data_IF_801185503983
#
_entry.id   IF_801185503983
#
_cell.length_a   1.000
_cell.length_b   1.000
_cell.length_c   1.000
_cell.angle_alpha   90.00
_cell.angle_beta   90.00
_cell.angle_gamma   90.00
#
_symmetry.space_group_name_H-M   'P 1'
#
loop_
_entity.id
_entity.type
_entity.pdbx_description
1 polymer ?
#
# COMPACT_ATOMS: atom_id res chain seq x y z
N UNK A 1 -16.48 -11.51 1.87
CA UNK A 1 -15.99 -10.38 1.21
C UNK A 1 -14.82 -11.25 0.36
N UNK A 2 -15.44 -10.68 -0.33
CA UNK A 2 -14.72 -11.60 -2.33
C UNK A 2 -13.23 -10.91 -1.38
N UNK A 3 -12.01 -11.60 -2.12
CA UNK A 3 -10.71 -11.78 -1.93
C UNK A 3 -10.59 -10.72 -2.94
N UNK A 4 -9.77 -9.39 -2.21
CA UNK A 4 -9.15 -7.95 -3.55
C UNK A 4 -8.11 -8.64 -3.60
N UNK A 5 -8.14 -8.84 -4.89
CA UNK A 5 -6.74 -9.08 -5.78
C UNK A 5 -6.37 -7.82 -6.44
N UNK A 6 -5.57 -7.44 -6.09
CA UNK A 6 -4.56 -6.62 -6.58
C UNK A 6 -3.93 -6.93 -7.42
N UNK A 7 -3.51 -6.20 -8.34
CA UNK A 7 -2.24 -6.31 -8.95
C UNK A 7 -0.88 -5.69 -8.54
N UNK A 8 0.06 -6.29 -9.06
CA UNK A 8 1.69 -5.51 -9.01
C UNK A 8 1.58 -4.08 -8.88
N UNK A 9 0.89 -3.22 -9.62
CA UNK A 9 1.48 -1.66 -9.52
C UNK A 9 -0.18 -1.14 -8.62
N UNK A 10 -0.99 -1.84 -8.10
CA UNK A 10 -1.37 -1.30 -7.12
C UNK A 10 -1.40 -1.92 -5.75
N UNK A 11 -0.58 -2.83 -5.32
CA UNK A 11 0.28 -3.12 -4.40
C UNK A 11 1.35 -1.80 -4.09
N UNK A 12 2.10 -2.19 -5.12
CA UNK A 12 3.28 -0.75 -5.00
C UNK A 12 2.62 0.23 -4.68
N UNK A 13 1.41 0.79 -5.30
CA UNK A 13 1.13 2.60 -5.33
C UNK A 13 -0.07 2.69 -3.87
N UNK A 14 -0.04 1.29 -3.56
CA UNK A 14 -0.80 1.64 -2.06
C UNK A 14 -0.30 1.51 -1.27
N UNK A 15 1.38 0.50 -0.98
CA UNK A 15 2.37 0.80 -0.32
C UNK A 15 2.72 2.10 -0.28
N UNK A 16 3.14 3.00 -1.16
CA UNK A 16 3.36 3.89 -1.20
C UNK A 16 3.15 5.36 -0.22
N UNK A 17 1.38 5.39 -0.55
CA UNK A 17 0.57 5.73 -0.10
C UNK A 17 0.21 5.81 1.41
N UNK A 18 0.80 4.48 1.60
CA UNK A 18 0.72 4.28 3.29
C UNK A 18 2.17 4.50 4.13
N UNK A 19 2.91 4.17 3.82
CA UNK A 19 4.35 4.18 4.01
C UNK A 19 5.03 5.62 4.02
N UNK A 20 4.54 6.18 3.07
CA UNK A 20 5.10 7.75 2.89
C UNK A 20 3.98 8.50 2.80
N UNK A 21 2.93 8.48 3.49
CA UNK A 21 1.89 9.12 3.79
C UNK A 21 1.32 9.90 2.21
N UNK A 22 0.48 10.60 2.00
CA UNK A 22 0.14 11.12 1.35
C UNK A 22 0.85 11.38 0.48
N UNK A 23 0.52 11.35 -1.29
CA UNK A 23 1.35 11.44 -2.55
C UNK A 23 0.89 12.56 -3.53
N UNK A 24 1.67 13.58 -3.95
CA UNK A 24 1.02 14.59 -4.70
C UNK A 24 0.87 14.29 -5.82
N UNK A 25 0.10 13.80 -7.47
CA UNK A 25 -0.01 13.55 -8.33
C UNK A 25 1.10 13.84 -9.40
N UNK A 26 1.63 12.31 -10.21
CA UNK A 26 2.82 12.19 -10.93
C UNK A 26 3.81 11.78 -9.91
N UNK A 27 3.68 11.69 -8.55
CA UNK A 27 4.88 11.11 -7.93
C UNK A 27 4.88 9.53 -7.21
N UNK A 28 3.13 9.07 -7.25
CA UNK A 28 2.54 7.90 -7.25
C UNK A 28 3.45 7.12 -8.57
N UNK A 29 3.81 5.79 -7.81
CA UNK A 29 4.27 4.68 -8.66
C UNK A 29 3.28 4.40 -9.81
N UNK A 30 2.11 4.52 -10.14
CA UNK A 30 1.25 4.30 -11.09
C UNK A 30 -0.07 5.29 -11.57
N UNK A 31 0.23 6.19 -12.09
CA UNK A 31 -1.28 6.81 -12.23
C UNK A 31 -2.46 5.45 -12.66
N UNK A 32 -2.60 5.01 -13.35
CA UNK A 32 -4.02 3.83 -13.24
C UNK A 32 -4.39 3.28 -12.48
N UNK A 33 -2.86 2.51 -11.36
CA UNK A 33 -3.02 2.52 -10.52
C UNK A 33 -3.96 3.05 -9.19
N UNK A 34 -3.56 3.80 -9.14
CA UNK A 34 -3.56 4.69 -8.15
C UNK A 34 -5.39 5.12 -8.52
N UNK A 35 -5.81 5.23 -9.86
CA UNK A 35 -7.39 5.78 -10.12
C UNK A 35 -7.90 4.65 -9.65
N UNK A 36 -7.83 3.48 -10.30
CA UNK A 36 -8.12 2.04 -9.70
C UNK A 36 -8.59 1.92 -8.04
N UNK A 37 -7.60 2.26 -7.39
CA UNK A 37 -7.81 2.42 -6.29
C UNK A 37 -8.36 3.31 -5.31
N UNK A 38 -8.62 4.61 -6.40
CA UNK A 38 -9.71 5.64 -5.58
C UNK A 38 -11.16 4.86 -6.02
N UNK A 39 -11.08 4.12 -7.38
CA UNK A 39 -12.78 3.89 -7.93
C UNK A 39 -12.84 2.67 -6.30
N UNK A 40 -11.94 1.57 -6.01
CA UNK A 40 -11.92 0.47 -4.94
C UNK A 40 -12.22 1.29 -3.88
N UNK A 41 -12.12 2.51 -3.34
CA UNK A 41 -12.27 3.16 -2.17
C UNK A 41 -11.26 2.85 -1.52
N UNK A 42 -10.51 2.43 -1.96
CA UNK A 42 -8.88 1.92 -1.13
C UNK A 42 -7.69 3.20 -0.85
N UNK A 43 -7.80 4.43 -1.62
CA UNK A 43 -7.50 5.92 -1.93
C UNK A 43 -8.80 6.56 -2.19
N UNK A 44 -8.10 8.12 -1.82
CA UNK A 44 -9.01 9.27 -1.93
C UNK A 44 -8.13 10.29 -2.21
N UNK A 45 -8.78 10.91 -3.39
CA UNK A 45 -8.16 12.18 -3.62
C UNK A 45 -8.29 13.59 -2.09
N UNK A 46 -7.40 13.74 -1.48
CA UNK A 46 -7.43 14.98 -1.27
C UNK A 46 -6.92 16.56 -1.64
N UNK A 47 -6.97 17.35 -0.49
CA UNK A 47 -6.60 18.41 -0.67
C UNK A 47 -5.23 18.85 0.64
N UNK A 48 -3.83 18.81 0.67
CA UNK A 48 -2.82 18.58 1.55
C UNK A 48 -2.44 20.12 1.18
N UNK A 49 -1.90 21.22 2.52
CA UNK A 49 -0.92 22.10 2.65
C UNK A 49 -1.54 23.23 1.24
N UNK A 50 -3.23 23.36 1.86
CA UNK A 50 -3.82 24.10 0.28
C UNK A 50 -3.44 23.59 -0.86
N UNK A 51 -3.23 22.95 -1.00
CA UNK A 51 -3.19 22.33 -2.50
C UNK A 51 -3.65 20.99 -3.00
N UNK A 52 -4.54 20.85 -4.12
CA UNK A 52 -5.50 19.79 -4.54
C UNK A 52 -4.53 19.04 -5.27
N UNK A 53 -4.84 17.65 -5.94
CA UNK A 53 -4.18 16.84 -6.68
C UNK A 53 -3.37 15.95 -5.70
N UNK A 54 -3.78 15.65 -4.60
CA UNK A 54 -2.71 14.93 -3.42
C UNK A 54 -3.85 13.09 -3.66
N UNK A 55 -3.25 12.32 -3.28
CA UNK A 55 -3.92 11.28 -2.76
C UNK A 55 -3.45 10.54 -1.88
N UNK A 56 -3.98 10.44 -0.92
CA UNK A 56 -4.33 9.71 0.69
C UNK A 56 -4.40 8.03 0.67
N UNK A 57 -4.13 7.08 1.57
CA UNK A 57 -4.82 5.92 1.61
C UNK A 57 -5.83 6.14 2.58
N UNK A 58 -7.24 5.14 2.31
CA UNK A 58 -8.18 5.34 3.18
C UNK A 58 -8.05 4.16 4.74
N UNK A 59 -8.76 4.30 5.45
CA UNK A 59 -8.87 3.39 6.01
C UNK A 59 -9.18 1.73 5.62
N UNK A 60 -10.36 1.40 4.77
CA UNK A 60 -10.10 0.15 3.76
C UNK A 60 -9.06 0.06 3.06
N UNK A 61 -8.12 1.04 2.47
CA UNK A 61 -6.92 0.51 2.14
C UNK A 61 -6.03 0.24 2.86
N UNK A 62 -5.71 0.70 4.42
CA UNK A 62 -5.51 0.69 5.07
C UNK A 62 -5.28 -1.18 5.89
N UNK A 63 -6.23 -1.30 5.68
CA UNK A 63 -7.12 -3.03 6.21
C UNK A 63 -6.38 -4.05 4.93
N UNK A 64 -6.87 -3.54 3.80
CA UNK A 64 -6.37 -3.99 2.36
C UNK A 64 -4.58 -4.77 2.41
N UNK A 65 -3.98 -3.28 3.25
CA UNK A 65 -2.26 -3.69 3.38
C UNK A 65 -1.91 -4.86 3.98
N UNK A 66 -2.88 -4.57 5.30
CA UNK A 66 -2.53 -5.37 6.45
C UNK A 66 -2.78 -6.60 6.21
N UNK A 67 -4.11 -7.18 5.60
CA UNK A 67 -4.34 -8.34 5.22
C UNK A 67 -3.52 -8.99 4.06
N UNK A 68 -3.15 -7.79 2.88
CA UNK A 68 -1.75 -8.42 2.04
C UNK A 68 -0.52 -8.53 2.56
N UNK A 69 -0.19 -7.81 3.54
CA UNK A 69 1.36 -8.27 4.27
C UNK A 69 1.46 -8.72 5.60
N UNK A 70 -0.30 -8.93 6.31
CA UNK A 70 0.07 -10.31 7.62
C UNK A 70 1.21 -10.06 8.35
N UNK A 71 1.09 -10.45 9.63
CA UNK A 71 2.08 -10.80 10.57
C UNK A 71 3.09 -11.44 10.11
N UNK A 72 4.61 -10.46 11.01
CA UNK A 72 5.95 -11.02 10.44
C UNK A 72 5.85 -13.02 10.90
N UNK A 73 5.34 -12.91 12.11
CA UNK A 73 5.24 -13.87 12.54
C UNK A 73 4.50 -15.76 11.73
N UNK A 74 3.38 -15.11 10.89
CA UNK A 74 2.50 -15.40 10.46
C UNK A 74 1.13 -15.11 10.94
N UNK A 75 -0.10 -14.96 10.56
CA UNK A 75 -1.31 -14.49 10.87
C UNK A 75 -1.64 -13.32 10.23
N UNK A 76 -2.62 -12.88 11.17
CA UNK A 76 -3.28 -11.47 10.59
C UNK A 76 -2.50 -10.51 11.51
N UNK A 77 -2.21 -9.41 10.31
CA UNK A 77 -1.17 -8.39 10.94
C UNK A 77 -2.69 -7.27 11.81
N UNK A 78 -2.54 -7.08 12.88
CA UNK A 78 -3.64 -5.85 13.88
C UNK A 78 -2.82 -4.78 13.61
N UNK A 79 -1.89 -4.29 13.28
CA UNK A 79 -1.22 -3.34 13.15
C UNK A 79 -0.45 -3.03 11.76
N UNK A 80 -0.18 -1.66 11.01
CA UNK A 80 0.38 -1.26 10.05
C UNK A 80 2.37 -1.66 10.46
N UNK A 81 2.69 -1.08 11.74
CA UNK A 81 3.90 -1.24 11.69
C UNK A 81 4.06 -2.63 11.69
N UNK A 82 3.40 -4.11 12.45
CA UNK A 82 3.57 -5.28 12.03
C UNK A 82 3.91 -5.91 10.67
N UNK A 83 2.28 -5.74 9.80
CA UNK A 83 2.10 -5.90 8.27
C UNK A 83 3.56 -4.71 7.67
N UNK A 84 4.00 -3.82 8.22
CA UNK A 84 5.46 -3.34 7.45
C UNK A 84 6.44 -4.27 7.75
N UNK A 85 7.33 -4.54 9.18
CA UNK A 85 7.86 -5.37 9.17
C UNK A 85 7.77 -6.59 8.92
N UNK A 86 6.94 -7.22 8.24
CA UNK A 86 6.94 -8.35 7.58
C UNK A 86 7.07 -8.46 6.31
N UNK A 87 6.19 -7.20 5.46
CA UNK A 87 6.91 -7.29 4.15
C UNK A 87 8.49 -6.66 3.98
N UNK A 88 9.03 -5.95 4.74
CA UNK A 88 10.39 -5.65 4.87
C UNK A 88 11.06 -6.76 4.89
N UNK A 89 10.62 -7.72 5.84
CA UNK A 89 11.51 -8.89 6.27
C UNK A 89 11.75 -9.96 5.22
N UNK A 90 10.42 -9.72 4.51
CA UNK A 90 9.97 -10.65 3.10
C UNK A 90 11.32 -10.00 2.06
N UNK A 91 11.38 -9.03 2.09
CA UNK A 91 12.21 -8.58 0.69
C UNK A 91 13.65 -8.17 1.07
N UNK A 92 13.93 -8.46 2.54
CA UNK A 92 15.77 -9.06 2.44
C UNK A 92 15.90 -10.28 2.66
N UNK A 93 14.59 -11.14 2.69
CA UNK A 93 14.95 -12.40 2.38
C UNK A 93 14.76 -12.55 1.09
N UNK A 94 13.92 -12.53 -0.05
CA UNK A 94 13.96 -12.71 -1.24
C UNK A 94 15.54 -11.61 -1.57
N UNK A 95 15.88 -10.57 -1.42
CA UNK A 95 17.10 -10.51 -1.89
C UNK A 95 18.33 -10.91 -1.60
N UNK A 96 18.50 -11.51 -0.37
CA UNK A 96 19.41 -12.13 0.37
C UNK A 96 19.51 -13.88 -0.74
N UNK A 97 17.73 -14.13 -1.17
CA UNK A 97 17.87 -15.50 -1.75
C UNK A 97 18.34 -15.85 -3.13
N UNK A 98 18.51 -13.84 -3.73
CA UNK A 98 18.55 -13.73 -5.12
C UNK A 98 20.16 -13.29 -5.09
N UNK A 99 21.20 -13.87 -4.16
CA UNK A 99 22.53 -13.49 -4.65
C UNK A 99 23.19 -14.77 -5.66
N UNK A 100 23.77 -14.46 -6.59
CA UNK A 100 24.43 -15.77 -6.80
C UNK A 100 25.92 -16.18 -6.20
#
# INVERSE_FOLDING_TARGET
MSELTLTGAEVDTLVALIECGPLSHGYEPSKSARDSLIERGLAVSIINKFEAGWTAATLTGCDAYKARFRAALGGKADTMLEAYAARVARQVINSAGSQP
#
